data_IF_786671677396
#
_entry.id   IF_786671677396
#
_cell.length_a   1.000
_cell.length_b   1.000
_cell.length_c   1.000
_cell.angle_alpha   90.00
_cell.angle_beta   90.00
_cell.angle_gamma   90.00
#
_symmetry.space_group_name_H-M   'P 1'
#
loop_
_entity.id
_entity.type
_entity.pdbx_description
1 polymer ?
#
# COMPACT_ATOMS: atom_id res chain seq x y z
N UNK A 1 3.84 15.08 -1.67
CA UNK A 1 4.16 17.10 -1.19
C UNK A 1 5.22 17.73 -2.26
N UNK A 2 5.18 18.00 -3.62
CA UNK A 2 6.03 18.09 -4.58
C UNK A 2 6.95 19.52 -3.69
N UNK A 3 6.42 20.39 -3.59
CA UNK A 3 7.10 21.57 -2.66
C UNK A 3 7.74 20.87 -1.50
N UNK A 4 7.54 20.05 -0.81
CA UNK A 4 8.71 19.80 0.10
C UNK A 4 9.68 19.01 -0.44
N UNK A 5 9.45 18.15 -1.70
CA UNK A 5 10.65 17.66 -2.29
C UNK A 5 11.86 18.07 -2.66
N UNK A 6 13.25 17.54 -2.86
CA UNK A 6 13.60 16.61 -1.46
C UNK A 6 13.03 16.52 -0.28
N UNK A 7 12.21 15.42 0.24
CA UNK A 7 11.81 15.14 1.50
C UNK A 7 13.14 14.67 2.35
N UNK A 8 13.78 14.74 3.37
CA UNK A 8 14.49 13.83 4.13
C UNK A 8 13.46 13.56 5.11
N UNK A 9 13.70 12.44 5.80
CA UNK A 9 13.31 11.64 6.63
C UNK A 9 14.59 11.17 7.59
N UNK A 10 14.05 11.55 8.94
CA UNK A 10 14.95 10.45 9.85
C UNK A 10 14.47 10.33 11.21
N UNK A 11 14.84 8.54 11.09
CA UNK A 11 13.70 7.95 12.72
C UNK A 11 14.69 8.19 13.66
N UNK A 12 13.55 8.75 14.59
CA UNK A 12 14.15 9.12 15.64
C UNK A 12 13.27 8.34 17.17
N UNK A 13 13.37 8.19 17.88
CA UNK A 13 12.50 7.45 19.29
C UNK A 13 11.29 7.94 18.83
N UNK A 14 11.28 9.20 19.01
CA UNK A 14 9.79 9.69 19.13
C UNK A 14 9.13 10.11 17.43
N UNK A 15 9.90 9.51 16.53
CA UNK A 15 8.96 9.44 15.88
C UNK A 15 9.96 9.96 14.04
N UNK A 16 9.33 9.94 13.04
CA UNK A 16 10.20 10.30 11.86
C UNK A 16 10.03 11.68 12.11
N UNK A 17 11.34 12.19 12.09
CA UNK A 17 11.73 14.22 11.59
C UNK A 17 11.96 14.46 10.24
N UNK A 18 11.38 15.48 9.84
CA UNK A 18 11.13 15.65 8.61
C UNK A 18 12.00 16.80 8.38
N UNK A 19 12.85 16.89 6.94
CA UNK A 19 13.41 18.60 6.83
C UNK A 19 13.22 18.33 5.43
N UNK A 20 12.84 19.00 4.98
CA UNK A 20 12.45 20.13 3.39
C UNK A 20 12.27 21.49 2.71
N UNK A 21 12.24 21.67 2.01
CA UNK A 21 13.02 21.23 0.76
C UNK A 21 14.31 21.52 0.58
N UNK A 22 15.38 19.45 0.47
CA UNK A 22 16.18 19.69 0.65
C UNK A 22 17.34 19.80 -0.32
N UNK A 23 18.14 20.43 -0.45
CA UNK A 23 19.18 20.64 -1.89
C UNK A 23 20.88 20.22 -1.81
N UNK A 24 21.43 19.99 -2.72
CA UNK A 24 22.75 19.53 -2.03
C UNK A 24 23.72 20.60 -1.36
N UNK A 25 23.30 21.69 -1.59
CA UNK A 25 24.43 23.18 -0.47
C UNK A 25 23.54 23.19 0.90
N UNK A 26 22.64 22.17 1.09
CA UNK A 26 21.83 22.32 2.54
C UNK A 26 22.73 20.95 3.17
N UNK A 27 23.17 20.02 2.86
CA UNK A 27 23.28 18.95 3.06
C UNK A 27 24.77 18.81 4.31
N UNK A 28 25.65 19.60 4.13
CA UNK A 28 26.89 19.83 5.25
C UNK A 28 26.24 20.40 6.26
N UNK A 29 25.47 21.59 6.19
CA UNK A 29 24.57 22.72 7.54
C UNK A 29 23.91 21.38 8.41
N UNK A 30 23.53 20.81 7.54
CA UNK A 30 22.01 19.91 8.05
C UNK A 30 23.07 18.14 8.86
N UNK A 31 24.09 17.89 8.35
CA UNK A 31 24.90 17.03 9.30
C UNK A 31 25.80 17.64 10.47
N UNK A 32 26.06 19.25 10.23
CA UNK A 32 27.05 19.92 11.24
C UNK A 32 25.66 20.26 12.13
N UNK A 33 24.23 20.28 11.87
CA UNK A 33 23.54 20.35 12.81
C UNK A 33 22.81 19.06 13.65
N UNK A 34 23.40 17.93 13.27
CA UNK A 34 23.05 17.02 13.87
C UNK A 34 21.93 16.30 13.24
N UNK A 35 21.79 16.32 11.72
CA UNK A 35 20.77 15.67 11.69
C UNK A 35 20.23 14.43 11.76
N UNK A 36 21.18 13.34 12.05
CA UNK A 36 20.85 11.76 12.39
C UNK A 36 20.18 11.64 13.66
N UNK A 37 20.52 12.84 14.47
CA UNK A 37 19.63 12.76 15.45
C UNK A 37 18.92 13.54 15.52
N UNK A 38 17.87 13.88 14.37
CA UNK A 38 16.66 14.59 14.61
C UNK A 38 16.86 16.46 14.90
N UNK A 39 18.02 16.81 15.16
CA UNK A 39 18.22 18.26 15.30
C UNK A 39 17.74 19.16 15.06
N UNK A 40 17.46 20.18 15.54
CA UNK A 40 16.65 21.44 14.40
C UNK A 40 17.50 22.37 13.84
N UNK A 41 17.01 22.62 12.80
CA UNK A 41 17.58 23.41 11.25
C UNK A 41 16.50 24.09 10.87
N UNK A 42 16.66 25.18 10.04
CA UNK A 42 16.22 25.67 9.03
C UNK A 42 14.85 25.20 8.32
N UNK A 43 15.92 24.06 7.90
CA UNK A 43 14.43 23.08 7.29
C UNK A 43 14.03 21.97 7.91
N UNK A 44 13.68 22.30 9.25
CA UNK A 44 13.17 20.94 10.31
C UNK A 44 11.80 21.14 9.87
N UNK A 45 10.94 20.32 9.75
CA UNK A 45 9.46 20.54 9.84
C UNK A 45 8.91 19.62 10.73
N UNK A 46 9.76 19.30 11.86
CA UNK A 46 9.12 18.31 13.06
C UNK A 46 8.74 17.08 12.46
N UNK A 47 7.94 16.49 13.16
CA UNK A 47 7.58 15.35 12.79
C UNK A 47 6.89 15.21 11.78
N UNK A 48 6.92 14.36 10.97
CA UNK A 48 6.45 13.95 9.84
C UNK A 48 4.96 13.97 9.89
N UNK A 49 4.48 13.32 10.44
CA UNK A 49 2.84 12.85 11.34
C UNK A 49 2.43 14.24 10.93
N UNK A 50 3.14 15.18 11.94
CA UNK A 50 2.47 16.03 12.61
C UNK A 50 2.63 17.11 11.29
N UNK A 51 3.19 16.96 10.27
CA UNK A 51 3.20 18.49 9.03
C UNK A 51 1.54 18.44 8.62
N UNK A 52 1.11 19.38 8.42
CA UNK A 52 -0.44 20.22 8.47
C UNK A 52 -1.16 19.35 7.08
N UNK A 53 -0.47 19.23 5.98
CA UNK A 53 -0.95 18.50 5.19
C UNK A 53 -1.10 16.93 5.53
N UNK A 54 -0.16 16.36 6.13
CA UNK A 54 -0.22 15.13 6.52
C UNK A 54 -0.98 14.73 7.01
N UNK A 55 -0.85 15.29 8.50
CA UNK A 55 -2.04 14.94 9.44
C UNK A 55 -3.58 15.04 9.42
N UNK A 56 -3.47 15.75 8.09
CA UNK A 56 -5.33 15.68 8.03
C UNK A 56 -5.54 14.61 6.79
N UNK A 57 -4.43 13.61 6.75
CA UNK A 57 -4.88 12.85 5.70
C UNK A 57 -5.33 11.24 6.48
N UNK A 58 -6.60 10.76 5.56
CA UNK A 58 -7.00 9.29 6.40
C UNK A 58 -6.63 8.69 5.01
N UNK A 59 -5.25 7.51 5.55
CA UNK A 59 -5.12 6.63 4.77
C UNK A 59 -5.91 5.54 5.07
N UNK A 60 -5.86 5.13 4.11
CA UNK A 60 -6.67 3.26 4.47
C UNK A 60 -5.72 2.47 3.37
N UNK A 61 -5.52 2.51 1.95
CA UNK A 61 -5.32 1.59 1.28
C UNK A 61 -3.63 1.95 0.96
N UNK A 62 -3.03 3.52 1.51
CA UNK A 62 -1.65 3.87 1.89
C UNK A 62 -1.34 3.29 3.31
N UNK A 63 -2.44 2.97 4.43
CA UNK A 63 -1.74 3.21 5.90
C UNK A 63 -0.39 3.00 6.24
N UNK A 64 0.18 1.97 5.95
CA UNK A 64 1.44 1.01 6.36
C UNK A 64 2.47 1.77 5.34
N UNK A 65 2.24 2.65 3.51
CA UNK A 65 3.69 2.65 2.83
C UNK A 65 4.53 3.84 3.61
N UNK A 66 5.40 3.43 3.81
CA UNK A 66 6.84 4.83 4.27
C UNK A 66 6.64 4.36 5.72
N UNK A 67 5.85 3.40 6.47
CA UNK A 67 5.88 2.95 7.54
C UNK A 67 6.82 1.49 7.86
N UNK A 68 6.10 0.34 7.19
CA UNK A 68 6.45 -0.59 7.05
C UNK A 68 8.02 -0.84 5.97
N UNK A 69 8.82 -1.93 6.36
CA UNK A 69 9.92 -2.06 5.41
C UNK A 69 9.15 -3.32 4.22
N UNK A 70 8.87 -3.10 3.06
CA UNK A 70 8.02 -3.58 2.33
C UNK A 70 8.33 -5.22 1.48
N UNK A 71 9.87 -5.22 2.37
CA UNK A 71 10.64 -6.35 1.91
C UNK A 71 10.08 -7.19 3.05
N UNK A 72 9.81 -6.95 4.34
CA UNK A 72 10.11 -7.66 5.09
C UNK A 72 8.87 -8.42 5.84
N UNK A 73 8.50 -9.13 5.79
CA UNK A 73 7.09 -10.22 6.26
C UNK A 73 7.03 -10.06 7.43
N UNK A 74 7.89 -10.14 8.35
CA UNK A 74 7.67 -10.02 9.71
C UNK A 74 7.01 -8.48 10.57
N UNK A 75 7.69 -7.50 9.56
CA UNK A 75 7.39 -6.42 9.89
C UNK A 75 6.26 -5.82 9.30
N UNK A 76 5.57 -6.75 8.02
CA UNK A 76 3.69 -6.60 7.78
C UNK A 76 3.47 -7.06 8.83
N UNK A 77 3.90 -8.43 8.98
CA UNK A 77 2.81 -9.33 10.34
C UNK A 77 2.87 -8.04 11.70
N UNK A 78 3.96 -7.70 12.20
CA UNK A 78 3.93 -6.43 13.46
C UNK A 78 2.65 -5.24 13.02
N UNK A 79 2.78 -5.10 11.96
CA UNK A 79 1.48 -3.89 11.00
C UNK A 79 0.05 -4.64 10.75
N UNK A 80 -0.06 -5.61 11.57
CA UNK A 80 -1.28 -6.10 11.30
C UNK A 80 -1.52 -6.77 10.23
N UNK A 81 -0.58 -7.13 9.42
CA UNK A 81 -0.41 -8.08 8.13
C UNK A 81 -1.06 -9.52 8.71
N UNK A 82 -1.73 -9.47 7.70
CA UNK A 82 -2.65 -11.29 7.73
C UNK A 82 -4.05 -11.32 8.24
N UNK A 83 -4.26 -10.29 8.84
CA UNK A 83 -5.39 -10.13 9.96
C UNK A 83 -6.91 -10.67 9.13
N UNK A 84 -6.71 -9.76 7.87
CA UNK A 84 -7.58 -10.23 6.75
C UNK A 84 -7.64 -11.59 6.55
N UNK A 85 -6.67 -12.36 6.25
CA UNK A 85 -6.57 -13.77 5.46
C UNK A 85 -7.13 -14.45 6.37
N UNK A 86 -6.64 -14.44 7.99
CA UNK A 86 -6.96 -15.03 8.78
C UNK A 86 -8.39 -15.36 9.28
N UNK A 87 -8.82 -14.18 9.15
CA UNK A 87 -10.31 -14.29 9.43
C UNK A 87 -10.80 -15.09 8.25
N UNK A 88 -10.57 -14.63 7.01
CA UNK A 88 -10.84 -15.46 5.71
C UNK A 88 -10.99 -17.01 6.06
N UNK A 89 -9.83 -17.15 6.45
CA UNK A 89 -9.44 -18.67 6.44
C UNK A 89 -10.44 -19.68 7.25
N UNK A 90 -11.30 -19.14 8.52
CA UNK A 90 -12.38 -19.99 9.12
C UNK A 90 -13.66 -18.73 8.84
N UNK A 91 -13.73 -18.99 7.35
CA UNK A 91 -14.76 -18.37 6.71
C UNK A 91 -15.14 -19.27 5.23
N UNK A 92 -16.53 -19.53 5.36
CA UNK A 92 -16.96 -20.14 3.70
C UNK A 92 -16.84 -19.50 3.23
N UNK A 93 -16.67 -19.55 1.29
CA UNK A 93 -16.88 -18.63 0.38
C UNK A 93 -17.63 -18.10 0.40
N UNK A 94 -18.86 -18.05 0.53
CA UNK A 94 -20.15 -17.05 0.11
C UNK A 94 -20.46 -16.46 1.47
N UNK A 95 -19.68 -16.75 2.79
CA UNK A 95 -19.75 -15.78 4.12
C UNK A 95 -18.51 -14.22 3.53
N UNK A 96 -17.59 -14.86 2.78
CA UNK A 96 -16.76 -14.01 2.44
C UNK A 96 -17.25 -13.24 1.40
N UNK A 97 -17.21 -13.81 0.27
CA UNK A 97 -18.37 -13.02 -0.75
C UNK A 97 -19.64 -11.53 -0.24
N UNK A 98 -20.26 -12.56 1.26
CA UNK A 98 -21.05 -11.63 1.74
C UNK A 98 -20.53 -10.21 2.42
N UNK A 99 -19.66 -10.94 3.06
CA UNK A 99 -18.98 -9.73 3.89
C UNK A 99 -18.37 -8.59 3.00
N UNK A 100 -17.90 -8.88 2.07
CA UNK A 100 -17.39 -7.99 0.94
C UNK A 100 -18.78 -6.96 0.11
N UNK A 101 -19.83 -7.92 -0.04
CA UNK A 101 -21.04 -6.84 -0.31
C UNK A 101 -21.57 -5.86 0.38
N UNK A 102 -21.45 -6.29 1.79
CA UNK A 102 -21.66 -5.87 2.84
C UNK A 102 -21.16 -4.70 3.21
N UNK A 103 -19.63 -4.85 3.16
CA UNK A 103 -18.93 -3.23 3.51
C UNK A 103 -19.24 -2.39 1.84
N UNK A 104 -19.60 -2.71 1.09
CA UNK A 104 -20.15 -1.77 -0.01
C UNK A 104 -18.62 -1.04 -1.31
N UNK A 105 -17.47 -2.46 -0.41
CA UNK A 105 -16.40 -2.22 -1.82
C UNK A 105 -16.33 -2.24 -3.19
N UNK A 106 -15.70 -1.36 -3.43
CA UNK A 106 -15.88 -0.61 -4.88
C UNK A 106 -14.30 -1.10 -5.55
N UNK A 107 -14.86 -1.33 -7.18
CA UNK A 107 -13.10 -1.24 -7.68
C UNK A 107 -12.79 0.15 -7.81
N UNK A 108 -11.51 0.08 -7.81
CA UNK A 108 -10.92 1.05 -7.78
C UNK A 108 -9.80 1.87 -9.23
N UNK A 109 -10.43 0.84 -10.61
CA UNK A 109 -10.21 0.86 -11.81
C UNK A 109 -10.93 2.24 -12.31
N UNK A 110 -11.51 2.97 -11.60
CA UNK A 110 -12.40 3.96 -12.45
C UNK A 110 -13.88 3.62 -12.55
N UNK A 111 -13.98 2.66 -12.80
CA UNK A 111 -15.59 2.55 -13.06
C UNK A 111 -16.70 1.95 -11.86
N UNK A 112 -15.24 1.83 -10.58
CA UNK A 112 -16.66 1.88 -9.30
C UNK A 112 -17.05 0.56 -8.99
N UNK A 113 -16.99 -0.57 -9.74
CA UNK A 113 -18.04 -0.99 -9.62
C UNK A 113 -18.28 -2.37 -8.41
N UNK A 114 -19.08 -2.47 -8.14
CA UNK A 114 -19.09 -3.43 -6.46
C UNK A 114 -18.18 -4.53 -6.40
N UNK A 115 -17.01 -4.32 -6.17
CA UNK A 115 -16.18 -5.79 -5.76
C UNK A 115 -17.43 -7.36 -5.25
N UNK A 116 -17.82 -7.22 -4.56
CA UNK A 116 -18.90 -8.47 -4.16
C UNK A 116 -19.71 -8.94 -5.09
N UNK A 117 -20.35 -8.28 -5.80
CA UNK A 117 -21.13 -8.35 -7.24
C UNK A 117 -20.30 -9.39 -8.03
N UNK A 118 -19.34 -8.69 -8.58
CA UNK A 118 -18.26 -9.84 -9.41
C UNK A 118 -17.90 -10.94 -8.79
N UNK A 119 -17.39 -10.93 -7.18
CA UNK A 119 -17.17 -12.07 -6.35
C UNK A 119 -18.01 -13.44 -6.39
N UNK A 120 -19.19 -12.75 -6.32
CA UNK A 120 -20.47 -13.45 -6.44
C UNK A 120 -21.23 -14.36 -7.65
N UNK A 121 -20.97 -13.59 -8.44
CA UNK A 121 -21.03 -13.83 -9.86
C UNK A 121 -19.94 -15.27 -10.25
N UNK A 122 -18.71 -14.95 -10.30
CA UNK A 122 -16.93 -15.92 -9.77
C UNK A 122 -17.75 -17.13 -9.27
N UNK A 123 -17.73 -16.68 -8.11
CA UNK A 123 -18.28 -17.79 -7.09
C UNK A 123 -19.47 -18.73 -7.74
N UNK A 124 -20.45 -18.14 -8.27
CA UNK A 124 -21.54 -19.26 -8.75
C UNK A 124 -21.48 -19.65 -10.04
N UNK A 125 -20.01 -19.39 -10.67
CA UNK A 125 -19.57 -20.00 -12.08
C UNK A 125 -19.24 -21.09 -12.16
N UNK A 126 -20.17 -21.73 -12.58
CA UNK A 126 -19.28 -23.54 -12.81
C UNK A 126 -17.82 -23.45 -13.47
N UNK A 127 -16.80 -23.81 -13.50
CA UNK A 127 -15.28 -23.83 -13.65
C UNK A 127 -14.36 -25.23 -13.21
N UNK A 128 -13.55 -25.57 -14.48
CA UNK A 128 -12.43 -27.00 -13.86
C UNK A 128 -11.95 -25.99 -12.89
N UNK A 129 -11.12 -24.67 -13.88
CA UNK A 129 -9.90 -23.88 -13.07
C UNK A 129 -10.65 -22.57 -12.93
N UNK A 130 -10.27 -21.56 -11.92
CA UNK A 130 -10.72 -20.04 -11.64
C UNK A 130 -9.54 -19.36 -11.53
N UNK A 131 -8.95 -18.45 -11.73
CA UNK A 131 -8.34 -17.35 -11.72
C UNK A 131 -8.06 -16.31 -11.08
N UNK A 132 -7.48 -15.58 -10.10
CA UNK A 132 -7.29 -13.91 -9.56
C UNK A 132 -6.14 -13.48 -10.59
N UNK A 133 -6.55 -12.04 -11.38
CA UNK A 133 -5.58 -11.42 -12.05
C UNK A 133 -5.57 -10.19 -11.32
N UNK A 134 -4.60 -9.46 -11.31
CA UNK A 134 -4.33 -8.36 -10.47
C UNK A 134 -3.99 -7.99 -11.64
N UNK A 135 -4.31 -6.28 -12.44
CA UNK A 135 -4.41 -5.81 -13.30
C UNK A 135 -3.79 -4.75 -12.78
N UNK A 136 -2.25 -4.48 -12.73
CA UNK A 136 -1.35 -3.76 -12.47
C UNK A 136 -0.93 -2.77 -13.42
N UNK A 137 -1.44 -2.90 -14.47
CA UNK A 137 -0.96 -2.00 -15.73
C UNK A 137 -0.21 -0.75 -15.42
N UNK A 138 -2.10 0.01 -14.79
CA UNK A 138 -1.35 1.51 -14.49
C UNK A 138 -1.21 2.46 -15.71
N UNK A 139 -1.39 2.39 -16.59
CA UNK A 139 -1.45 3.10 -18.14
C UNK A 139 -1.44 4.19 -17.81
N UNK A 140 -2.17 5.05 -17.10
CA UNK A 140 -2.80 6.77 -17.77
C UNK A 140 -1.56 6.90 -16.65
N UNK A 141 -0.81 7.93 -17.27
CA UNK A 141 0.23 9.13 -17.05
C UNK A 141 0.04 9.52 -15.89
N UNK A 142 1.14 9.74 -14.86
CA UNK A 142 0.49 10.51 -13.81
C UNK A 142 -0.32 10.01 -12.43
N UNK A 143 -0.98 8.79 -12.65
CA UNK A 143 -1.41 7.99 -12.18
C UNK A 143 -0.01 7.08 -11.17
N UNK A 144 -0.05 7.02 -10.18
CA UNK A 144 0.92 6.04 -8.99
C UNK A 144 0.77 4.94 -8.25
N UNK A 145 -1.08 5.13 -8.32
CA UNK A 145 -1.25 4.42 -6.77
C UNK A 145 -0.97 2.63 -6.86
N UNK A 146 -0.97 1.97 -7.61
CA UNK A 146 -0.76 0.86 -7.87
C UNK A 146 1.05 0.59 -7.95
N UNK A 147 1.65 1.64 -8.50
CA UNK A 147 3.34 1.35 -8.18
C UNK A 147 3.36 1.26 -7.01
N UNK A 148 2.67 2.90 -5.85
CA UNK A 148 3.12 2.89 -4.68
C UNK A 148 2.72 1.59 -3.58
N UNK A 149 1.66 0.94 -4.56
CA UNK A 149 1.27 -0.25 -3.87
C UNK A 149 1.68 -1.14 -3.74
N UNK A 150 2.28 -1.61 -4.47
CA UNK A 150 3.47 -3.07 -5.53
C UNK A 150 4.87 -2.39 -4.88
N UNK A 151 5.13 -0.94 -4.50
CA UNK A 151 6.40 -1.06 -3.71
C UNK A 151 6.52 -0.89 -2.27
N UNK A 152 5.63 -0.56 -1.76
CA UNK A 152 5.23 0.38 -0.62
C UNK A 152 4.64 -1.43 0.29
N UNK A 153 3.48 -1.69 -0.41
CA UNK A 153 2.65 -2.49 0.81
C UNK A 153 2.67 -3.86 -0.10
N UNK A 154 3.54 -4.23 -0.47
CA UNK A 154 3.01 -5.88 -2.07
C UNK A 154 2.61 -7.01 -1.16
N UNK A 155 2.75 -7.40 0.27
CA UNK A 155 2.32 -8.21 1.13
C UNK A 155 0.73 -7.89 1.13
N UNK A 156 0.19 -7.00 1.31
CA UNK A 156 -1.14 -6.54 1.32
C UNK A 156 -2.01 -7.06 -0.20
N UNK A 157 -0.93 -6.61 -1.32
CA UNK A 157 -1.86 -6.83 -2.35
C UNK A 157 -1.93 -8.56 -2.43
N UNK A 158 -0.97 -9.38 -2.33
CA UNK A 158 -1.04 -10.64 -2.42
C UNK A 158 -1.61 -11.28 -1.03
N UNK A 159 -2.16 -10.59 0.32
CA UNK A 159 -3.09 -10.58 0.71
C UNK A 159 -4.75 -10.55 0.30
N UNK A 160 -4.55 -9.84 -0.30
CA UNK A 160 -5.57 -9.22 -1.01
C UNK A 160 -6.44 -10.36 -2.05
N UNK A 161 -5.42 -10.31 -3.04
CA UNK A 161 -5.86 -11.56 -3.90
C UNK A 161 -6.09 -13.03 -3.31
N UNK A 162 -5.29 -13.49 -2.48
CA UNK A 162 -5.59 -14.54 -1.65
C UNK A 162 -7.18 -14.82 -0.92
N UNK A 163 -7.55 -14.00 -0.59
CA UNK A 163 -8.59 -13.73 0.05
C UNK A 163 -9.84 -13.81 -1.03
N UNK A 164 -9.45 -13.20 -2.27
CA UNK A 164 -10.46 -13.17 -3.59
C UNK A 164 -10.34 -14.66 -3.89
N UNK A 165 -9.03 -15.03 -3.60
CA UNK A 165 -9.39 -16.54 -4.58
C UNK A 165 -9.86 -17.61 -3.34
N UNK A 166 -9.62 -17.28 -2.35
CA UNK A 166 -10.88 -18.22 -1.08
C UNK A 166 -11.97 -17.99 -1.51
N UNK A 167 -12.43 -16.39 -1.98
CA UNK A 167 -13.81 -15.96 -1.56
C UNK A 167 -14.48 -16.77 -3.04
N UNK A 168 -13.90 -16.58 -4.06
CA UNK A 168 -14.63 -17.19 -5.70
C UNK A 168 -14.49 -19.04 -5.92
N UNK A 169 -13.24 -19.69 -5.39
CA UNK A 169 -12.88 -20.61 -5.42
C UNK A 169 -11.55 -20.89 -6.64
N UNK A 170 -10.34 -19.90 -6.71
CA UNK A 170 -9.37 -19.58 -7.20
C UNK A 170 -8.22 -20.47 -6.77
N UNK A 171 -7.49 -21.33 -7.34
CA UNK A 171 -6.23 -21.62 -6.98
C UNK A 171 -5.06 -21.59 -8.09
N UNK A 172 -4.97 -20.53 -8.54
CA UNK A 172 -4.01 -19.33 -9.02
C UNK A 172 -4.04 -17.86 -9.35
N UNK A 173 -3.12 -17.10 -9.13
CA UNK A 173 -3.41 -16.06 -9.67
C UNK A 173 -2.32 -14.97 -10.46
N UNK A 174 -2.04 -14.34 -11.03
CA UNK A 174 -1.49 -13.44 -11.65
C UNK A 174 -1.31 -12.30 -11.37
N UNK A 175 -0.37 -11.31 -11.44
CA UNK A 175 0.25 -10.17 -11.53
C UNK A 175 0.39 -9.16 -12.76
N UNK A 176 -0.50 -8.57 -13.75
CA UNK A 176 0.12 -7.76 -14.81
C UNK A 176 0.69 -6.35 -14.43
N UNK A 177 1.95 -6.45 -14.82
CA UNK A 177 2.63 -5.54 -13.96
C UNK A 177 3.35 -5.37 -15.88
N UNK A 178 3.65 -3.99 -15.80
CA UNK A 178 4.51 -3.28 -16.81
C UNK A 178 5.63 -3.32 -17.11
N UNK A 179 6.21 -3.41 -17.68
CA UNK A 179 7.63 -3.42 -17.83
C UNK A 179 8.57 -2.02 -17.30
N UNK A 180 8.14 -1.05 -17.62
CA UNK A 180 8.39 0.28 -16.99
C UNK A 180 8.41 0.55 -15.73
N UNK A 181 7.83 -0.57 -14.69
CA UNK A 181 7.39 -0.60 -13.49
C UNK A 181 9.00 -1.22 -12.77
N UNK A 182 10.08 -1.73 -12.95
CA UNK A 182 11.28 -1.87 -12.50
C UNK A 182 11.28 -3.15 -11.22
N UNK A 183 11.01 -1.28 -10.27
CA UNK A 183 11.05 -1.75 -8.78
C UNK A 183 10.10 -2.72 -8.49
N UNK A 184 8.68 -2.19 -8.85
CA UNK A 184 7.29 -3.14 -8.52
C UNK A 184 7.68 -4.03 -9.02
N UNK A 185 8.56 -4.63 -10.08
CA UNK A 185 8.80 -5.85 -10.34
C UNK A 185 9.61 -6.96 -9.51
N UNK A 186 10.70 -6.30 -8.93
CA UNK A 186 12.00 -6.64 -7.95
C UNK A 186 11.45 -6.95 -6.59
N UNK A 187 10.31 -5.78 -6.42
CA UNK A 187 9.90 -6.03 -4.55
C UNK A 187 9.21 -6.93 -4.71
#
# INVERSE_FOLDING_TARGET
LLWLEPLVEVATPEGRIAYGPVTPGDVASLFDAGLLGGASHALCLGLTEQIPYLKNQERLTCARMGITDPLSLDDYQAHEGYAGLRRALALAPQAIVQQVLDSGLRGRGGAAFPTGIKWKTVLATPAAQKYVVCNADEGDSGTFSDRMTMEGDPFMLIEGMTIAALAVGATQGYIYVRSEDPHAIAT
#
